data_IF_963798493015
#
_entry.id   IF_963798493015
#
_cell.length_a   1.000
_cell.length_b   1.000
_cell.length_c   1.000
_cell.angle_alpha   90.00
_cell.angle_beta   90.00
_cell.angle_gamma   90.00
#
_symmetry.space_group_name_H-M   'P 1'
#
loop_
_entity.id
_entity.type
_entity.pdbx_description
1 polymer ?
#
# COMPACT_ATOMS: atom_id res chain seq x y z
N UNK A 1 28.97 8.51 -9.94
CA UNK A 1 27.49 7.42 -9.25
C UNK A 1 26.55 8.40 -9.35
N UNK A 2 25.58 8.57 -9.61
CA UNK A 2 24.03 9.65 -10.15
C UNK A 2 23.39 8.94 -8.68
N UNK A 3 22.74 9.85 -8.05
CA UNK A 3 21.82 9.77 -6.59
C UNK A 3 20.79 10.62 -6.42
N UNK A 4 19.58 9.87 -6.57
CA UNK A 4 18.58 10.61 -6.42
C UNK A 4 18.28 10.39 -5.04
N UNK A 5 17.52 11.73 -4.37
CA UNK A 5 17.03 11.75 -2.87
C UNK A 5 15.64 11.40 -2.57
N UNK A 6 15.37 10.81 -1.53
CA UNK A 6 13.88 10.77 -1.44
C UNK A 6 13.57 10.96 -0.11
N UNK A 7 13.03 12.33 0.04
CA UNK A 7 12.32 12.59 1.35
C UNK A 7 10.86 12.78 1.43
N UNK A 8 10.44 12.47 2.58
CA UNK A 8 9.28 12.88 3.13
C UNK A 8 8.77 13.86 4.12
N UNK A 9 8.28 14.85 3.69
CA UNK A 9 8.37 16.13 4.58
C UNK A 9 7.06 16.38 4.95
N UNK A 10 6.28 16.40 6.50
CA UNK A 10 4.87 17.04 6.80
C UNK A 10 4.90 18.02 7.04
N UNK A 11 4.21 18.59 6.91
CA UNK A 11 3.92 19.92 7.27
C UNK A 11 3.29 20.34 9.07
N UNK A 12 3.36 19.14 9.51
CA UNK A 12 2.63 19.02 11.05
C UNK A 12 3.67 18.38 11.98
N UNK A 13 4.59 18.03 11.30
CA UNK A 13 5.44 17.41 12.33
C UNK A 13 6.74 18.56 12.83
N UNK A 14 6.33 18.95 14.86
CA UNK A 14 6.59 20.25 15.06
C UNK A 14 7.78 19.82 15.47
N UNK A 15 8.16 18.74 15.46
CA UNK A 15 9.76 18.39 16.28
C UNK A 15 10.74 18.39 15.00
N UNK A 16 10.93 18.15 13.59
CA UNK A 16 11.72 18.12 13.17
C UNK A 16 11.60 19.31 11.65
N UNK A 17 12.60 19.87 11.53
CA UNK A 17 12.73 20.81 10.66
C UNK A 17 12.82 20.12 8.96
N UNK A 18 12.02 20.18 8.15
CA UNK A 18 12.14 19.12 7.22
C UNK A 18 13.14 19.35 5.81
N UNK A 19 13.49 20.46 6.33
CA UNK A 19 14.93 21.40 5.56
C UNK A 19 15.97 21.16 6.22
N UNK A 20 16.02 21.15 7.46
CA UNK A 20 17.02 20.09 8.12
C UNK A 20 17.46 18.66 7.58
N UNK A 21 15.99 17.87 7.61
CA UNK A 21 16.83 16.34 6.90
C UNK A 21 16.85 17.06 5.73
N UNK A 22 16.36 17.25 4.79
CA UNK A 22 16.78 17.48 2.94
C UNK A 22 18.49 17.73 3.32
N UNK A 23 18.68 19.13 4.08
CA UNK A 23 19.82 19.27 4.10
C UNK A 23 21.41 18.15 4.40
N UNK A 24 20.54 17.74 5.31
CA UNK A 24 21.89 16.32 5.89
C UNK A 24 21.71 15.18 4.64
N UNK A 25 20.35 15.11 4.08
CA UNK A 25 20.49 13.83 3.03
C UNK A 25 21.03 14.46 1.54
N UNK A 26 21.57 16.16 1.55
CA UNK A 26 22.21 16.32 0.55
C UNK A 26 23.40 16.16 0.48
N UNK A 27 24.46 16.26 2.24
CA UNK A 27 26.09 16.58 2.45
C UNK A 27 25.86 15.20 2.55
N UNK A 28 24.99 14.40 2.58
CA UNK A 28 25.15 12.77 2.90
C UNK A 28 25.74 11.90 1.59
N UNK A 29 24.62 12.92 0.84
CA UNK A 29 24.31 12.47 -0.62
C UNK A 29 26.10 12.77 -1.85
N UNK A 30 26.40 13.90 -0.98
CA UNK A 30 27.65 14.19 -1.85
C UNK A 30 29.12 13.84 -1.96
N UNK A 31 29.11 13.00 -0.13
CA UNK A 31 30.28 11.99 -0.25
C UNK A 31 29.47 10.73 -1.31
N UNK A 32 28.40 10.32 -1.90
CA UNK A 32 28.75 9.03 -2.70
C UNK A 32 28.34 9.52 -4.51
N UNK A 33 27.99 10.80 -4.83
CA UNK A 33 28.25 11.22 -5.99
C UNK A 33 27.29 12.36 -6.19
N UNK A 34 27.17 12.57 -7.13
CA UNK A 34 26.07 14.20 -8.09
C UNK A 34 24.72 13.80 -8.24
N UNK A 35 24.17 14.76 -6.81
CA UNK A 35 22.62 14.90 -7.10
C UNK A 35 21.93 14.69 -8.32
N UNK A 36 21.29 13.98 -8.53
CA UNK A 36 20.48 13.70 -10.18
C UNK A 36 19.20 14.54 -9.74
N UNK A 37 18.02 13.97 -8.55
CA UNK A 37 17.21 14.56 -8.66
C UNK A 37 16.92 14.61 -6.88
N UNK A 38 15.93 15.23 -6.54
CA UNK A 38 15.39 15.51 -4.89
C UNK A 38 13.72 15.27 -5.35
N UNK A 39 13.40 13.95 -4.97
CA UNK A 39 12.21 13.71 -5.18
C UNK A 39 11.67 13.99 -3.48
N UNK A 40 10.95 14.67 -3.32
CA UNK A 40 10.06 15.45 -2.28
C UNK A 40 8.58 15.49 -1.91
N UNK A 41 8.42 14.78 -1.11
CA UNK A 41 6.78 14.34 -0.79
C UNK A 41 6.09 15.06 -0.11
N UNK A 42 5.31 15.65 -0.39
CA UNK A 42 4.66 16.87 0.72
C UNK A 42 3.39 15.75 1.28
N UNK A 43 3.55 15.60 2.72
CA UNK A 43 2.30 15.21 3.27
C UNK A 43 1.34 15.87 3.80
N UNK A 44 -0.17 16.49 3.12
CA UNK A 44 -0.66 16.86 3.74
C UNK A 44 -2.25 15.98 4.09
N UNK A 45 -2.58 16.02 5.69
CA UNK A 45 -3.54 15.11 5.76
C UNK A 45 -3.66 13.97 5.44
N UNK A 46 -3.69 12.47 5.63
CA UNK A 46 -4.40 11.17 5.49
C UNK A 46 -4.25 10.76 4.30
N UNK A 47 -4.06 11.31 3.05
CA UNK A 47 -3.71 10.35 1.45
C UNK A 47 -2.91 11.28 0.78
N UNK A 48 -1.64 10.73 0.94
CA UNK A 48 -0.78 11.33 -0.40
C UNK A 48 -0.60 10.72 -1.23
N UNK A 49 -1.13 11.23 -2.26
CA UNK A 49 -0.99 10.36 -3.40
C UNK A 49 -0.20 9.67 -3.90
N UNK A 50 1.31 10.04 -2.99
CA UNK A 50 2.42 9.69 -3.49
C UNK A 50 3.43 9.53 -4.91
N UNK A 51 2.77 10.92 -5.44
CA UNK A 51 2.94 11.49 -6.38
C UNK A 51 4.90 11.21 -6.78
N UNK A 52 5.32 11.51 -6.01
CA UNK A 52 7.16 11.69 -5.96
C UNK A 52 7.56 10.65 -6.04
N UNK A 53 7.01 9.51 -5.24
CA UNK A 53 7.45 7.96 -4.96
C UNK A 53 7.59 7.42 -6.11
N UNK A 54 5.95 7.40 -6.97
CA UNK A 54 6.00 6.62 -8.37
C UNK A 54 6.96 7.17 -9.32
N UNK A 55 6.99 8.09 -9.03
CA UNK A 55 7.86 9.09 -10.39
C UNK A 55 9.66 8.31 -10.31
N UNK A 56 9.54 8.69 -8.46
CA UNK A 56 11.16 7.79 -8.17
C UNK A 56 11.49 6.55 -8.56
N UNK A 57 10.85 5.28 -8.51
CA UNK A 57 10.42 4.16 -8.87
C UNK A 57 10.58 3.85 -10.38
N UNK A 58 9.32 4.23 -11.18
CA UNK A 58 9.61 4.80 -12.56
C UNK A 58 10.95 5.00 -13.31
N UNK A 59 11.76 6.67 -12.63
CA UNK A 59 12.88 6.71 -13.17
C UNK A 59 14.10 5.86 -12.52
N UNK A 60 13.85 4.84 -11.62
CA UNK A 60 14.44 4.13 -11.20
C UNK A 60 14.49 2.98 -12.30
N UNK A 61 13.49 2.64 -12.55
CA UNK A 61 13.21 1.35 -13.58
C UNK A 61 13.47 1.93 -14.83
N UNK A 62 13.91 2.94 -15.09
CA UNK A 62 14.92 3.73 -16.35
C UNK A 62 16.14 3.80 -16.47
N UNK A 63 16.48 3.08 -15.46
CA UNK A 63 17.92 3.42 -15.03
C UNK A 63 18.45 5.33 -14.91
N UNK A 64 17.75 6.23 -14.59
CA UNK A 64 18.21 7.20 -14.76
C UNK A 64 19.13 7.60 -13.37
N UNK A 65 19.39 7.06 -12.62
CA UNK A 65 20.19 7.30 -11.15
C UNK A 65 20.67 5.56 -10.73
N UNK A 66 21.53 6.18 -10.49
CA UNK A 66 22.41 4.52 -9.22
C UNK A 66 22.18 3.97 -8.05
N UNK A 67 21.86 5.29 -7.38
CA UNK A 67 21.77 5.18 -6.11
C UNK A 67 20.74 6.15 -5.75
N UNK A 68 20.07 5.44 -4.60
CA UNK A 68 18.73 6.27 -3.93
C UNK A 68 18.81 6.20 -2.37
N UNK A 69 19.07 7.93 -2.00
CA UNK A 69 19.50 8.06 -0.98
C UNK A 69 17.53 8.80 -0.07
N UNK A 70 17.66 8.00 0.98
CA UNK A 70 16.36 8.73 1.93
C UNK A 70 16.79 8.06 3.52
N UNK A 71 15.80 9.19 4.65
CA UNK A 71 16.06 9.09 5.65
C UNK A 71 16.24 8.05 6.37
N UNK A 72 15.11 6.99 6.39
CA UNK A 72 14.85 5.81 7.14
C UNK A 72 13.67 5.27 6.25
N UNK A 73 13.36 3.86 6.69
CA UNK A 73 12.79 2.91 6.12
C UNK A 73 11.24 3.26 6.20
N UNK A 74 10.49 3.75 7.47
CA UNK A 74 9.50 4.28 7.79
C UNK A 74 8.99 5.95 6.98
N UNK A 75 9.89 6.12 6.86
CA UNK A 75 10.05 7.29 5.82
C UNK A 75 9.95 6.94 4.17
N UNK A 76 10.64 5.65 3.96
CA UNK A 76 10.69 5.71 2.23
C UNK A 76 9.17 4.81 2.19
N UNK A 77 8.69 4.05 2.62
CA UNK A 77 7.36 3.83 2.41
C UNK A 77 6.48 3.43 3.79
N UNK A 78 5.08 3.79 3.97
CA UNK A 78 4.49 3.88 5.08
C UNK A 78 3.45 2.46 4.57
N UNK A 79 3.72 1.88 3.89
CA UNK A 79 2.77 0.69 3.41
C UNK A 79 3.13 -0.26 4.07
N UNK A 80 3.61 -0.60 5.18
CA UNK A 80 4.14 -1.81 6.14
C UNK A 80 5.85 -2.07 5.46
N UNK A 81 6.47 -2.94 6.79
CA UNK A 81 7.86 -3.76 6.15
C UNK A 81 8.23 -4.47 4.96
N UNK A 82 7.11 -5.33 4.93
CA UNK A 82 7.34 -6.30 3.91
C UNK A 82 7.02 -5.22 2.54
N UNK A 83 6.23 -4.78 2.30
CA UNK A 83 5.97 -3.80 1.23
C UNK A 83 7.56 -3.03 0.72
N UNK A 84 7.44 -2.14 1.73
CA UNK A 84 9.00 -1.71 1.79
C UNK A 84 10.28 -2.68 1.00
N UNK A 85 10.54 -3.51 1.90
CA UNK A 85 11.48 -4.54 1.66
C UNK A 85 11.21 -5.18 0.04
N UNK A 86 9.72 -4.97 -0.33
CA UNK A 86 9.88 -4.83 -1.67
C UNK A 86 10.14 -4.12 -2.65
N UNK A 87 9.91 -3.02 -1.98
CA UNK A 87 10.62 -2.39 -3.28
C UNK A 87 11.97 -1.81 -3.56
N UNK A 88 12.60 -2.24 -2.69
CA UNK A 88 14.10 -1.97 -1.92
C UNK A 88 14.18 -3.38 -2.87
N UNK A 89 13.97 -4.46 -2.78
CA UNK A 89 14.47 -5.28 -3.51
C UNK A 89 14.03 -5.18 -5.38
N UNK A 90 13.17 -4.28 -5.69
CA UNK A 90 12.25 -4.11 -7.06
C UNK A 90 14.05 -3.18 -7.81
N UNK A 91 14.60 -2.27 -6.57
CA UNK A 91 15.33 -1.48 -7.13
C UNK A 91 16.50 -1.81 -7.56
N UNK A 92 17.12 -3.01 -6.49
CA UNK A 92 17.88 -3.71 -6.85
C UNK A 92 17.78 -4.61 -7.88
N UNK A 93 17.07 -5.29 -8.39
CA UNK A 93 16.02 -6.08 -9.55
C UNK A 93 16.55 -5.00 -10.55
N UNK A 94 16.51 -3.58 -10.91
CA UNK A 94 17.11 -3.31 -11.33
C UNK A 94 18.29 -2.63 -11.82
N UNK A 95 19.20 -2.46 -10.70
CA UNK A 95 20.21 -2.42 -10.96
C UNK A 95 20.51 -0.81 -10.29
N UNK A 96 19.78 -0.56 -9.63
CA UNK A 96 19.41 0.71 -8.44
C UNK A 96 19.46 0.64 -6.64
N UNK A 97 20.81 0.69 -6.77
CA UNK A 97 21.35 0.74 -5.38
C UNK A 97 20.64 1.37 -4.06
N UNK A 98 20.35 1.34 -2.65
CA UNK A 98 20.04 2.17 -1.71
C UNK A 98 20.62 2.35 -0.59
N UNK A 99 19.99 4.03 0.13
CA UNK A 99 21.21 4.12 0.95
C UNK A 99 20.03 5.04 2.15
N UNK A 100 19.97 4.19 3.17
CA UNK A 100 19.69 4.63 4.80
C UNK A 100 20.70 5.42 5.02
N UNK A 101 19.50 6.88 5.22
CA UNK A 101 20.85 7.78 6.92
C UNK A 101 21.40 7.36 7.79
N UNK A 102 19.60 6.81 8.41
CA UNK A 102 20.13 6.35 10.06
C UNK A 102 19.86 5.31 10.23
N UNK A 103 20.15 4.47 9.21
CA UNK A 103 20.13 3.14 9.51
C UNK A 103 21.13 2.16 8.57
N UNK A 104 22.68 2.41 8.39
CA UNK A 104 23.37 2.50 8.10
C UNK A 104 23.40 0.24 7.29
N UNK A 105 23.33 0.01 8.65
CA UNK A 105 22.75 -2.22 8.36
C UNK A 105 22.24 -2.41 7.47
N UNK A 106 21.32 -1.46 6.68
CA UNK A 106 20.48 -1.56 5.48
C UNK A 106 21.48 -1.53 4.20
N UNK A 107 22.26 -1.43 4.50
CA UNK A 107 23.14 -0.83 2.87
C UNK A 107 23.44 -2.18 2.12
N UNK A 108 22.97 -2.26 0.93
CA UNK A 108 23.15 -4.02 0.19
C UNK A 108 24.14 -4.12 0.06
N UNK A 109 25.26 -3.40 -0.16
CA UNK A 109 26.26 -3.34 -0.45
C UNK A 109 27.18 -3.78 0.36
N UNK A 110 27.03 -3.20 1.89
CA UNK A 110 27.59 -3.87 3.03
C UNK A 110 27.36 -5.95 3.53
N UNK A 111 28.62 -6.01 3.77
CA UNK A 111 28.60 -7.31 4.10
C UNK A 111 27.71 -8.22 5.01
N UNK A 112 26.51 -7.44 5.60
CA UNK A 112 25.50 -8.21 6.19
C UNK A 112 24.00 -7.50 5.43
N UNK A 113 23.98 -6.61 4.28
CA UNK A 113 23.06 -6.20 3.83
C UNK A 113 21.59 -6.88 3.18
N UNK A 114 21.73 -8.06 2.82
CA UNK A 114 20.92 -9.51 2.39
C UNK A 114 20.84 -9.81 3.32
N UNK A 115 21.40 -10.70 4.50
CA UNK A 115 21.15 -10.95 5.63
C UNK A 115 20.03 -10.16 6.56
N UNK A 116 20.48 -9.22 6.68
CA UNK A 116 19.07 -8.13 7.23
C UNK A 116 18.30 -8.38 6.78
N UNK A 117 17.99 -7.72 5.05
CA UNK A 117 17.13 -7.39 4.36
C UNK A 117 15.93 -9.10 4.48
N UNK A 118 16.58 -10.29 4.38
CA UNK A 118 16.01 -11.34 4.13
C UNK A 118 15.44 -11.64 6.04
N UNK A 119 16.10 -11.40 6.97
CA UNK A 119 15.55 -11.41 8.52
C UNK A 119 14.55 -10.68 8.43
N UNK A 120 14.50 -9.27 8.15
CA UNK A 120 13.37 -8.30 8.01
C UNK A 120 11.81 -8.63 7.55
N UNK A 121 12.56 -9.06 5.96
CA UNK A 121 11.37 -9.62 5.45
C UNK A 121 10.67 -11.11 5.95
N UNK A 122 11.35 -11.83 6.92
CA UNK A 122 10.47 -13.13 7.46
C UNK A 122 10.02 -12.20 8.52
N UNK A 123 10.49 -11.34 9.48
CA UNK A 123 10.07 -10.81 10.48
C UNK A 123 8.15 -10.34 9.50
N UNK A 124 8.34 -9.46 8.69
CA UNK A 124 6.81 -9.10 8.16
C UNK A 124 6.35 -9.69 7.73
N UNK A 125 6.71 -10.90 7.34
CA UNK A 125 5.57 -11.87 6.79
C UNK A 125 5.06 -12.63 8.15
N UNK A 126 5.79 -13.02 9.19
CA UNK A 126 4.78 -13.38 10.20
C UNK A 126 3.94 -12.15 11.03
N UNK A 127 4.56 -10.78 11.17
CA UNK A 127 3.51 -9.86 11.50
C UNK A 127 2.53 -10.14 10.86
N UNK A 128 2.03 -10.18 9.47
CA UNK A 128 1.02 -10.75 8.63
C UNK A 128 0.02 -11.81 8.48
N UNK A 129 0.96 -12.97 8.93
CA UNK A 129 0.10 -14.06 9.34
C UNK A 129 -0.76 -14.05 10.42
N UNK A 130 -0.29 -13.27 11.52
CA UNK A 130 -0.53 -13.22 12.76
C UNK A 130 -1.97 -12.25 12.91
N UNK A 131 -1.72 -11.03 12.11
CA UNK A 131 -2.82 -9.82 11.16
C UNK A 131 -4.49 -10.98 10.95
N UNK A 132 -3.24 -11.83 10.22
CA UNK A 132 -4.46 -12.67 9.43
C UNK A 132 -5.49 -13.80 10.58
N UNK A 133 -4.49 -14.48 11.17
CA UNK A 133 -4.83 -15.22 11.90
C UNK A 133 -6.11 -14.76 13.26
N UNK A 134 -5.69 -13.82 13.76
CA UNK A 134 -6.43 -12.62 14.77
C UNK A 134 -7.62 -12.20 14.16
N UNK A 135 -7.77 -11.96 12.18
CA UNK A 135 -8.86 -11.36 12.37
C UNK A 135 -9.63 -13.16 11.59
N UNK A 136 -9.46 -13.53 11.08
CA UNK A 136 -9.85 -15.24 11.36
C UNK A 136 -10.34 -15.79 12.23
N UNK A 137 -10.04 -15.13 13.87
CA UNK A 137 -10.54 -15.68 14.86
C UNK A 137 -11.56 -14.64 15.41
N UNK A 138 -11.33 -13.24 14.86
CA UNK A 138 -12.72 -12.57 15.07
C UNK A 138 -13.71 -12.71 14.48
N UNK A 139 -13.46 -12.79 13.29
CA UNK A 139 -14.65 -13.30 11.94
C UNK A 139 -15.39 -14.85 13.04
N UNK A 140 -14.59 -15.79 12.92
CA UNK A 140 -15.11 -17.27 13.85
C UNK A 140 -15.90 -17.00 14.99
N UNK A 141 -15.29 -15.81 16.19
CA UNK A 141 -15.85 -15.44 17.44
C UNK A 141 -17.46 -14.64 16.69
N UNK A 142 -17.52 -13.70 15.96
CA UNK A 142 -18.91 -12.78 15.54
C UNK A 142 -19.77 -13.93 14.90
N UNK A 143 -19.20 -14.85 14.07
CA UNK A 143 -20.22 -16.26 13.40
C UNK A 143 -20.96 -16.92 14.62
N UNK A 144 -19.94 -17.35 15.57
CA UNK A 144 -20.82 -17.97 16.43
C UNK A 144 -21.47 -17.37 17.50
N UNK A 145 -21.27 -15.54 17.56
CA UNK A 145 -22.27 -15.14 18.09
C UNK A 145 -23.41 -14.83 17.49
N UNK A 146 -24.05 -15.36 16.44
CA UNK A 146 -24.93 -15.23 15.49
C UNK A 146 -24.75 -14.03 14.48
N UNK A 147 -24.08 -13.61 14.46
CA UNK A 147 -23.97 -12.13 13.62
C UNK A 147 -23.72 -12.38 11.98
N UNK A 148 -24.56 -11.91 11.52
CA UNK A 148 -24.06 -12.53 10.37
C UNK A 148 -23.06 -11.05 9.36
N UNK A 149 -22.08 -12.02 8.76
CA UNK A 149 -21.17 -10.98 8.52
C UNK A 149 -21.25 -10.97 7.04
N UNK A 150 -22.51 -11.29 6.30
CA UNK A 150 -22.69 -11.09 5.03
C UNK A 150 -23.31 -9.71 4.62
N UNK A 151 -22.59 -9.38 3.58
CA UNK A 151 -23.20 -7.52 3.14
C UNK A 151 -24.46 -7.23 3.33
N UNK A 152 -24.83 -6.27 3.65
CA UNK A 152 -26.24 -5.80 4.67
C UNK A 152 -27.39 -6.16 3.07
N UNK A 153 -28.30 -6.74 3.31
CA UNK A 153 -29.30 -7.53 2.33
C UNK A 153 -30.01 -5.75 2.13
N UNK A 154 -30.49 -5.71 0.89
CA UNK A 154 -31.52 -4.37 0.26
C UNK A 154 -32.79 -4.33 1.25
N UNK A 155 -32.90 -2.99 0.94
CA UNK A 155 -34.23 -3.27 2.37
C UNK A 155 -35.51 -4.46 1.98
N UNK A 156 -36.11 -4.60 2.02
CA UNK A 156 -36.80 -5.77 2.06
C UNK A 156 -37.86 -5.35 0.58
N UNK A 157 -38.08 -4.46 0.27
CA UNK A 157 -38.74 -3.41 -0.25
C UNK A 157 -37.94 -3.70 -2.00
N UNK A 158 -36.86 -3.61 -1.87
CA UNK A 158 -36.13 -3.68 -2.69
C UNK A 158 -36.06 -5.07 -3.51
N UNK A 159 -36.22 -5.69 -2.56
CA UNK A 159 -36.45 -7.68 -2.83
C UNK A 159 -37.64 -7.74 -3.43
N UNK A 160 -38.56 -7.26 -2.58
CA UNK A 160 -39.79 -7.50 -3.22
C UNK A 160 -40.41 -6.99 -4.76
N UNK A 161 -39.89 -5.89 -5.37
CA UNK A 161 -39.54 -5.27 -6.07
C UNK A 161 -39.22 -6.09 -7.37
N UNK A 162 -37.80 -6.50 -7.05
CA UNK A 162 -36.73 -7.69 -7.79
C UNK A 162 -37.80 -8.48 -8.44
N UNK A 163 -38.64 -9.83 -7.04
CA UNK A 163 -39.26 -10.52 -7.31
C UNK A 163 -40.40 -9.72 -8.86
N UNK A 164 -41.26 -9.02 -8.31
CA UNK A 164 -42.34 -8.90 -9.17
C UNK A 164 -41.72 -8.16 -10.41
N UNK A 165 -41.13 -7.63 -10.46
CA UNK A 165 -40.56 -7.02 -11.59
C UNK A 165 -39.74 -8.18 -13.06
N UNK A 166 -39.62 -9.38 -12.16
CA UNK A 166 -38.94 -11.25 -12.44
C UNK A 166 -40.27 -11.73 -12.93
N UNK A 167 -41.36 -11.54 -12.27
CA UNK A 167 -42.27 -12.52 -12.43
C UNK A 167 -43.30 -12.06 -13.66
N UNK A 168 -43.32 -9.94 -14.45
CA UNK A 168 -43.38 -9.84 -15.40
C UNK A 168 -42.90 -9.75 -16.16
N UNK A 169 -41.57 -10.67 -16.40
CA UNK A 169 -40.96 -11.27 -17.42
C UNK A 169 -39.46 -10.48 -17.89
N UNK A 170 -39.56 -9.39 -17.13
CA UNK A 170 -38.10 -8.45 -17.19
C UNK A 170 -36.88 -9.36 -17.42
N UNK A 171 -36.08 -8.56 -18.14
CA UNK A 171 -34.70 -9.15 -17.76
C UNK A 171 -33.89 -8.85 -16.60
N UNK A 172 -33.12 -9.80 -16.14
CA UNK A 172 -32.18 -9.08 -14.79
C UNK A 172 -31.37 -7.73 -15.16
N UNK A 173 -30.86 -7.72 -16.30
CA UNK A 173 -30.15 -6.60 -16.53
C UNK A 173 -31.35 -5.21 -16.81
N UNK A 174 -32.69 -5.18 -17.01
CA UNK A 174 -33.38 -4.36 -16.91
C UNK A 174 -34.19 -4.24 -15.58
N UNK A 175 -33.85 -5.01 -14.15
CA UNK A 175 -34.16 -5.09 -13.28
C UNK A 175 -33.10 -4.40 -12.25
N UNK A 176 -31.99 -4.70 -12.56
CA UNK A 176 -30.54 -4.08 -12.40
C UNK A 176 -30.78 -2.53 -12.11
N UNK A 177 -30.77 -1.99 -13.90
CA UNK A 177 -30.62 -0.41 -14.11
C UNK A 177 -32.21 0.09 -13.07
N UNK A 178 -33.35 -0.50 -12.81
CA UNK A 178 -34.26 0.26 -12.44
C UNK A 178 -34.13 0.30 -10.90
N UNK A 179 -33.30 -0.93 -10.57
CA UNK A 179 -33.38 -0.61 -8.82
C UNK A 179 -31.89 -0.40 -8.16
N UNK A 180 -31.08 0.47 -9.56
CA UNK A 180 -29.67 0.84 -8.74
C UNK A 180 -28.88 -0.04 -8.54
N UNK A 181 -28.91 -1.82 -8.86
CA UNK A 181 -28.20 -2.55 -7.70
C UNK A 181 -27.82 -3.55 -8.98
N UNK A 182 -26.59 -4.20 -8.76
CA UNK A 182 -25.78 -4.84 -9.50
C UNK A 182 -26.94 -6.27 -9.97
N UNK A 183 -26.55 -7.03 -11.43
CA UNK A 183 -26.82 -7.70 -12.13
C UNK A 183 -26.58 -9.31 -11.12
N UNK A 184 -25.62 -9.59 -10.59
CA UNK A 184 -25.79 -10.28 -9.53
C UNK A 184 -26.13 -10.39 -8.19
N UNK A 185 -26.92 -9.54 -7.72
CA UNK A 185 -27.84 -9.44 -6.44
C UNK A 185 -29.20 -9.47 -7.02
N UNK A 186 -29.58 -9.19 -8.36
CA UNK A 186 -30.93 -9.05 -8.90
C UNK A 186 -30.98 -11.07 -8.74
N UNK A 187 -30.04 -11.46 -9.23
CA UNK A 187 -29.91 -13.50 -9.44
C UNK A 187 -29.87 -13.64 -7.95
N UNK A 188 -29.71 -13.31 -6.82
CA UNK A 188 -29.58 -13.14 -5.67
C UNK A 188 -30.81 -13.18 -4.55
N UNK A 189 -32.04 -12.33 -5.30
CA UNK A 189 -33.20 -12.11 -4.83
C UNK A 189 -34.40 -12.83 -5.20
N UNK A 190 -34.21 -13.06 -6.58
CA UNK A 190 -34.75 -13.89 -7.69
C UNK A 190 -34.68 -15.63 -7.18
N UNK A 191 -33.60 -15.95 -7.13
CA UNK A 191 -33.32 -17.37 -6.49
C UNK A 191 -34.34 -17.67 -5.12
N UNK A 192 -35.08 -18.58 -5.39
CA UNK A 192 -35.92 -19.44 -4.62
C UNK A 192 -35.02 -19.52 -2.83
N UNK A 193 -34.66 -19.59 -1.54
CA UNK A 193 -34.28 -19.30 -0.52
C UNK A 193 -34.09 -21.17 -0.28
N UNK A 194 -32.47 -21.35 -0.85
CA UNK A 194 -32.22 -22.67 -0.28
C UNK A 194 -32.32 -23.01 1.05
N UNK A 195 -33.09 -24.57 0.86
CA UNK A 195 -33.82 -24.48 2.19
C UNK A 195 -32.75 -25.51 2.88
#
# INVERSE_FOLDING_TARGET
MRVAIYARVSTRDKGQDPEHQLHQLREFTERHGTIYKVFAEEVSGGKSARTEFKVLLLEAYQKKFDLVVFWRLDRFSREGALLTLKYLKELRDHGVNYKSFTEPYLDPLGPFGDVIVSMLATIAAQDLNKVSENTKAALAKKKAAGVKLDAPTKAPAVVTQAQSLKLEGKSNGFIARALGISPSAVGKYISPPVC
#
